data_IF_525882880090
#
_entry.id   IF_525882880090
#
_cell.length_a   1.000
_cell.length_b   1.000
_cell.length_c   1.000
_cell.angle_alpha   90.00
_cell.angle_beta   90.00
_cell.angle_gamma   90.00
#
_symmetry.space_group_name_H-M   'P 1'
#
loop_
_entity.id
_entity.type
_entity.pdbx_description
1 polymer ?
#
# COMPACT_ATOMS: atom_id res chain seq x y z
N UNK A 1 -4.29 -13.50 34.44
CA UNK A 1 -4.83 -12.34 33.42
C UNK A 1 -3.81 -12.77 32.50
N UNK A 2 -4.06 -12.87 31.12
CA UNK A 2 -3.35 -13.21 30.01
C UNK A 2 -3.15 -11.79 29.47
N UNK A 3 -1.57 -11.61 29.17
CA UNK A 3 -0.83 -10.47 28.89
C UNK A 3 -0.80 -10.19 27.34
N UNK A 4 -2.20 -9.96 26.71
CA UNK A 4 -2.53 -9.54 25.03
C UNK A 4 -1.65 -8.40 24.55
N UNK A 5 -1.01 -8.24 23.76
CA UNK A 5 -0.05 -7.21 23.52
C UNK A 5 -0.78 -6.95 22.12
N UNK A 6 -1.72 -5.60 21.58
CA UNK A 6 -1.80 -5.27 20.64
C UNK A 6 -0.93 -3.90 19.91
N UNK A 7 -0.38 -4.49 18.84
CA UNK A 7 1.07 -3.77 17.48
C UNK A 7 0.04 -3.04 16.97
N UNK A 8 0.43 -1.63 16.64
CA UNK A 8 -0.25 -1.19 15.79
C UNK A 8 0.73 -0.01 15.04
N UNK A 9 1.09 -0.51 13.80
CA UNK A 9 2.85 -0.08 13.31
C UNK A 9 2.60 0.94 12.38
N UNK A 10 1.28 1.40 12.23
CA UNK A 10 0.73 1.85 11.10
C UNK A 10 0.15 2.92 11.40
N UNK A 11 -0.45 3.23 13.22
CA UNK A 11 -1.86 3.89 13.50
C UNK A 11 -0.75 5.66 13.03
N UNK A 12 0.27 6.09 12.71
CA UNK A 12 0.94 6.82 12.88
C UNK A 12 1.33 7.27 11.49
N UNK A 13 1.23 6.56 10.74
CA UNK A 13 1.53 6.50 9.19
C UNK A 13 0.87 7.18 8.42
N UNK A 14 1.62 7.82 7.52
CA UNK A 14 0.54 8.37 6.10
C UNK A 14 0.51 7.43 5.27
N UNK A 15 0.26 7.23 4.49
CA UNK A 15 -0.12 6.28 3.09
C UNK A 15 1.49 6.21 2.10
N UNK A 16 2.39 7.56 2.54
CA UNK A 16 3.59 7.57 1.97
C UNK A 16 4.43 7.17 2.94
N UNK A 17 4.29 7.33 4.02
CA UNK A 17 5.10 6.37 5.18
C UNK A 17 5.26 4.92 5.14
N UNK A 18 4.10 4.41 4.58
CA UNK A 18 3.66 3.08 4.93
C UNK A 18 4.19 2.16 3.76
N UNK A 19 4.28 3.19 2.33
CA UNK A 19 4.99 2.60 1.66
C UNK A 19 6.60 2.93 1.67
N UNK A 20 6.93 3.13 2.36
CA UNK A 20 8.02 3.76 2.74
C UNK A 20 8.64 2.71 3.44
N UNK A 21 8.05 2.31 4.47
CA UNK A 21 8.10 1.13 5.20
C UNK A 21 8.08 -0.21 4.49
N UNK A 22 7.16 -0.26 3.90
CA UNK A 22 6.86 -1.89 3.13
C UNK A 22 8.39 -2.19 2.28
N UNK A 23 9.13 -0.82 1.43
CA UNK A 23 10.56 -0.97 1.07
C UNK A 23 11.71 -1.07 2.22
N UNK A 24 11.25 -0.97 3.35
CA UNK A 24 12.35 -1.13 4.18
C UNK A 24 12.53 -2.77 4.88
N UNK A 25 11.38 -3.62 4.66
CA UNK A 25 11.00 -4.55 5.37
C UNK A 25 10.87 -5.81 4.13
N UNK A 26 11.59 -6.62 3.98
CA UNK A 26 12.18 -7.60 3.14
C UNK A 26 10.88 -8.23 2.58
N UNK A 27 10.73 -8.15 1.25
CA UNK A 27 9.47 -9.15 -0.06
C UNK A 27 8.39 -7.84 0.38
N UNK A 28 8.20 -6.77 1.58
CA UNK A 28 6.86 -6.40 1.40
C UNK A 28 6.68 -5.47 0.10
N UNK A 29 7.72 -5.02 -0.37
CA UNK A 29 7.56 -3.92 -1.61
C UNK A 29 7.36 -4.88 -2.57
N UNK A 30 7.38 -6.18 -2.67
CA UNK A 30 7.15 -6.82 -3.82
C UNK A 30 5.57 -7.59 -3.52
N UNK A 31 5.18 -7.53 -2.40
CA UNK A 31 4.00 -8.31 -2.08
C UNK A 31 2.82 -7.20 -2.44
N UNK A 32 3.23 -6.01 -2.29
CA UNK A 32 1.91 -5.16 -2.86
C UNK A 32 1.79 -5.17 -3.93
N UNK A 33 2.51 -5.82 -5.06
CA UNK A 33 1.80 -6.00 -6.58
C UNK A 33 1.29 -6.88 -6.57
N UNK A 34 0.74 -7.48 -5.52
CA UNK A 34 -0.59 -8.63 -5.35
C UNK A 34 -1.89 -8.14 -4.43
N UNK A 35 -1.42 -7.25 -4.11
CA UNK A 35 -2.18 -6.18 -3.40
C UNK A 35 -3.74 -6.32 -3.53
N UNK A 36 -4.76 -6.22 -3.10
CA UNK A 36 -6.10 -5.34 -3.50
C UNK A 36 -6.57 -4.09 -2.56
N UNK A 37 -6.83 -3.13 -3.61
CA UNK A 37 -7.55 -1.71 -2.90
C UNK A 37 -8.60 -1.13 -3.49
N UNK A 38 -8.45 -1.48 -4.67
CA UNK A 38 -9.79 -0.94 -5.53
C UNK A 38 -10.93 -1.26 -5.23
N UNK A 39 -12.04 -0.32 -4.66
CA UNK A 39 -13.53 -0.38 -4.49
C UNK A 39 -14.55 -1.56 -5.42
N UNK A 40 -13.76 -1.07 -6.86
CA UNK A 40 -14.41 -1.81 -7.89
C UNK A 40 -13.73 -3.45 -8.03
N UNK A 41 -13.53 -3.61 -7.15
CA UNK A 41 -12.60 -5.60 -7.92
C UNK A 41 -11.43 -5.22 -9.13
N UNK A 42 -11.16 -3.86 -9.73
CA UNK A 42 -10.19 -4.29 -11.01
C UNK A 42 -8.85 -4.72 -10.36
N UNK A 43 -8.25 -5.08 -11.73
CA UNK A 43 -6.72 -5.55 -11.71
C UNK A 43 -6.29 -5.49 -13.31
N UNK A 44 -5.96 -4.33 -13.75
CA UNK A 44 -5.28 -2.97 -12.97
C UNK A 44 -6.60 -2.33 -12.67
N UNK A 45 -6.40 -1.54 -11.35
CA UNK A 45 -7.10 -0.59 -10.24
C UNK A 45 -7.63 0.07 -11.03
N UNK A 46 -8.61 0.62 -11.05
CA UNK A 46 -10.77 1.31 -11.69
C UNK A 46 -9.14 3.26 -11.75
N UNK A 47 -8.38 3.03 -11.37
CA UNK A 47 -7.86 4.68 -11.24
C UNK A 47 -8.57 5.73 -10.83
N UNK A 48 -9.93 6.03 -10.49
CA UNK A 48 -11.19 6.64 -10.05
C UNK A 48 -11.66 6.55 -8.93
N UNK A 49 -11.73 5.70 -7.81
CA UNK A 49 -12.08 5.17 -6.82
C UNK A 49 -11.42 6.09 -5.57
N UNK A 50 -11.75 6.77 -4.31
CA UNK A 50 -11.11 7.24 -2.95
C UNK A 50 -9.73 6.39 -2.81
N UNK A 51 -10.17 4.73 -3.17
CA UNK A 51 -8.85 4.30 -2.12
C UNK A 51 -8.11 3.87 -3.61
N UNK A 52 -8.46 4.08 -4.70
CA UNK A 52 -7.05 4.09 -5.92
C UNK A 52 -6.34 5.57 -5.91
N UNK A 53 -6.98 6.41 -5.54
CA UNK A 53 -6.58 7.77 -5.81
C UNK A 53 -5.68 8.15 -4.56
N UNK A 54 -5.98 7.68 -3.14
CA UNK A 54 -5.39 7.57 -1.75
C UNK A 54 -3.78 6.61 -2.03
N UNK A 55 -4.15 5.51 -2.91
CA UNK A 55 -3.36 4.77 -3.00
C UNK A 55 -2.04 5.18 -3.87
N UNK A 56 -2.67 5.75 -5.00
CA UNK A 56 -1.73 6.75 -5.99
C UNK A 56 -0.91 7.70 -5.60
N UNK A 57 -1.47 8.60 -4.82
CA UNK A 57 -1.03 9.83 -4.03
C UNK A 57 -0.13 9.45 -3.05
N UNK A 58 0.02 8.25 -2.34
CA UNK A 58 0.88 7.74 -1.03
C UNK A 58 2.76 7.26 -2.08
N UNK A 59 2.15 6.73 -3.25
CA UNK A 59 3.33 6.29 -4.15
C UNK A 59 4.29 7.29 -4.74
N UNK A 60 2.97 8.31 -5.31
CA UNK A 60 4.04 9.62 -5.74
C UNK A 60 4.95 10.45 -4.55
N UNK A 61 3.91 10.58 -3.05
CA UNK A 61 4.58 10.90 -2.19
C UNK A 61 5.89 10.44 -1.79
N UNK A 62 5.73 9.22 -1.71
CA UNK A 62 6.88 8.41 -1.45
C UNK A 62 7.98 7.94 -2.78
N UNK A 63 7.59 8.58 -3.60
CA UNK A 63 9.16 8.93 -4.54
C UNK A 63 9.15 7.60 -5.26
N UNK A 64 8.05 6.14 -4.75
CA UNK A 64 8.56 4.95 -5.62
C UNK A 64 7.21 4.76 -6.28
N UNK A 65 7.47 4.26 -7.69
CA UNK A 65 6.44 3.63 -8.55
C UNK A 65 5.67 2.58 -8.04
N UNK A 66 4.14 2.50 -8.20
CA UNK A 66 3.46 1.21 -7.86
C UNK A 66 3.47 0.16 -8.59
N UNK A 67 4.41 -0.83 -7.28
CA UNK A 67 4.60 -2.58 -8.07
C UNK A 67 3.53 -3.27 -8.66
N UNK A 68 1.94 -2.58 -8.15
CA UNK A 68 0.45 -3.46 -8.53
C UNK A 68 0.81 -2.88 -9.63
N UNK A 69 1.13 -1.39 -10.11
CA UNK A 69 1.04 -0.79 -11.69
C UNK A 69 2.29 -1.47 -12.50
N UNK A 70 3.49 -1.65 -11.91
CA UNK A 70 4.37 -2.31 -12.67
C UNK A 70 3.92 -3.20 -13.39
N UNK A 71 3.09 -4.36 -12.47
CA UNK A 71 2.85 -5.87 -12.69
C UNK A 71 2.42 -5.74 -14.37
N UNK A 72 1.13 -4.68 -14.48
CA UNK A 72 0.34 -4.72 -15.82
C UNK A 72 0.64 -4.02 -17.10
N UNK A 73 1.99 -3.23 -16.92
CA UNK A 73 2.55 -2.64 -17.73
C UNK A 73 3.42 -3.93 -18.49
#
# INVERSE_FOLDING_TARGET
EDNFIIHTPLMHLTKAETVKMAIELPGCFKALAYSHTCYEGFQPPCGKCPACILRAKGFKESGYNDPLILRFK
#
